data_IF_812330192648
#
_entry.id   IF_812330192648
#
_cell.length_a   1.000
_cell.length_b   1.000
_cell.length_c   1.000
_cell.angle_alpha   90.00
_cell.angle_beta   90.00
_cell.angle_gamma   90.00
#
_symmetry.space_group_name_H-M   'P 1'
#
loop_
_entity.id
_entity.type
_entity.pdbx_description
1 polymer ?
#
# COMPACT_ATOMS: atom_id res chain seq x y z
N UNK A 1 -33.30 25.51 14.22
CA UNK A 1 -32.48 25.30 12.95
C UNK A 1 -31.17 25.15 12.27
N UNK A 2 -30.25 26.11 12.44
CA UNK A 2 -29.35 26.34 11.96
C UNK A 2 -28.38 25.44 13.39
N UNK A 3 -28.27 25.45 14.36
CA UNK A 3 -27.63 24.11 14.96
C UNK A 3 -27.99 22.83 14.13
N UNK A 4 -28.94 22.55 13.86
CA UNK A 4 -28.85 21.39 13.44
C UNK A 4 -28.65 20.89 12.41
N UNK A 5 -28.83 21.82 11.12
CA UNK A 5 -27.76 22.05 9.96
C UNK A 5 -26.68 21.56 10.44
N UNK A 6 -25.97 22.68 11.37
CA UNK A 6 -24.51 22.21 11.72
C UNK A 6 -23.92 21.17 12.24
N UNK A 7 -24.72 20.10 13.03
CA UNK A 7 -25.38 19.07 13.55
C UNK A 7 -25.02 18.24 12.49
N UNK A 8 -25.83 18.19 11.50
CA UNK A 8 -25.53 17.12 10.40
C UNK A 8 -24.59 17.56 9.28
N UNK A 9 -23.85 18.76 9.16
CA UNK A 9 -23.15 18.84 8.27
C UNK A 9 -22.05 17.97 8.80
N UNK A 10 -21.92 18.40 10.21
CA UNK A 10 -20.68 18.31 10.67
C UNK A 10 -20.59 16.45 10.76
N UNK A 11 -21.73 15.74 11.09
CA UNK A 11 -21.96 14.22 11.46
C UNK A 11 -21.62 13.61 9.73
N UNK A 12 -22.03 14.26 8.82
CA UNK A 12 -21.72 13.63 7.27
C UNK A 12 -20.27 14.02 6.98
N UNK A 13 -19.65 14.91 7.70
CA UNK A 13 -18.14 15.11 7.43
C UNK A 13 -17.14 13.94 8.36
N UNK A 14 -17.45 13.45 9.03
CA UNK A 14 -17.11 12.69 10.18
C UNK A 14 -17.08 11.08 9.20
N UNK A 15 -18.31 11.27 8.72
CA UNK A 15 -18.70 9.84 8.04
C UNK A 15 -17.49 9.25 6.73
N UNK A 16 -16.66 9.64 6.46
CA UNK A 16 -15.38 9.77 5.41
C UNK A 16 -13.91 10.22 6.32
N UNK A 17 -13.89 9.82 8.10
CA UNK A 17 -12.58 9.74 8.48
C UNK A 17 -11.91 8.84 7.91
N UNK A 18 -10.50 9.31 7.23
CA UNK A 18 -9.52 8.69 6.55
C UNK A 18 -9.03 7.45 8.01
N UNK A 19 -8.88 6.65 8.05
CA UNK A 19 -8.24 5.46 8.93
C UNK A 19 -6.82 5.17 9.04
N UNK A 20 -6.21 5.05 9.99
CA UNK A 20 -5.04 4.68 9.74
C UNK A 20 -4.48 3.26 11.47
N UNK A 21 -3.80 2.33 10.86
CA UNK A 21 -3.80 1.15 11.40
C UNK A 21 -2.48 0.80 11.65
N UNK A 22 -1.77 0.50 12.62
CA UNK A 22 -0.41 0.84 12.85
C UNK A 22 -0.16 -0.82 13.43
N UNK A 23 0.64 -1.19 13.16
CA UNK A 23 1.42 -2.87 13.27
C UNK A 23 2.91 -2.99 14.00
N UNK A 24 2.97 -3.80 14.95
CA UNK A 24 4.27 -3.99 15.22
C UNK A 24 5.25 -4.53 14.07
N UNK A 25 6.07 -4.10 14.13
CA UNK A 25 7.05 -4.25 12.65
C UNK A 25 8.66 -4.04 13.56
N UNK A 26 9.65 -5.01 13.31
CA UNK A 26 11.06 -4.61 13.53
C UNK A 26 11.58 -3.67 12.80
N UNK A 27 12.56 -2.28 13.44
CA UNK A 27 12.85 -1.82 12.72
C UNK A 27 13.65 -2.14 10.94
N UNK A 28 15.18 -2.66 11.23
CA UNK A 28 15.65 -3.08 10.11
C UNK A 28 15.13 -3.99 9.45
N UNK A 29 13.78 -4.97 9.54
CA UNK A 29 13.08 -5.29 8.57
C UNK A 29 12.33 -4.29 7.90
N UNK A 30 11.82 -3.22 8.29
CA UNK A 30 11.25 -2.29 7.61
C UNK A 30 12.04 -1.51 6.72
N UNK A 31 13.30 -1.27 7.27
CA UNK A 31 13.95 -0.59 6.16
C UNK A 31 14.62 -1.26 5.28
N UNK A 32 14.90 -2.51 5.78
CA UNK A 32 15.63 -3.38 4.83
C UNK A 32 14.10 -3.17 3.03
N UNK A 33 13.05 -4.01 3.51
CA UNK A 33 12.19 -4.12 2.44
C UNK A 33 11.72 -2.87 2.19
N UNK A 34 11.90 -1.26 2.65
CA UNK A 34 11.62 -0.59 1.79
C UNK A 34 12.60 -0.24 0.57
N UNK A 35 14.22 -0.54 0.93
CA UNK A 35 15.22 -0.41 -0.03
C UNK A 35 14.94 -1.39 -0.96
N UNK A 36 14.70 -2.58 -0.50
CA UNK A 36 13.97 -3.53 -1.69
C UNK A 36 12.85 -3.06 -2.39
N UNK A 37 11.98 -2.27 -1.93
CA UNK A 37 10.50 -1.97 -3.05
C UNK A 37 11.88 -0.73 -3.68
N UNK A 38 12.40 -0.02 -3.64
CA UNK A 38 13.21 1.01 -4.23
C UNK A 38 13.53 0.42 -5.30
N UNK A 39 14.55 -0.71 -4.96
CA UNK A 39 15.65 -1.26 -5.78
C UNK A 39 14.45 -1.96 -6.96
N UNK A 40 13.04 -2.02 -6.76
CA UNK A 40 12.38 -2.70 -8.03
C UNK A 40 12.10 -1.26 -8.74
N UNK A 41 12.09 -0.47 -9.16
CA UNK A 41 11.68 0.85 -9.49
C UNK A 41 12.23 0.41 -11.12
N UNK A 42 11.38 0.69 -11.48
CA UNK A 42 11.86 0.30 -13.12
C UNK A 42 11.58 -1.09 -14.23
N UNK A 43 11.12 -1.93 -12.74
CA UNK A 43 10.96 -3.41 -13.36
C UNK A 43 9.43 -3.01 -13.93
N UNK A 44 9.55 -4.08 -15.44
CA UNK A 44 8.25 -4.08 -16.06
C UNK A 44 8.00 -4.91 -15.92
N UNK A 45 6.47 -5.50 -16.51
CA UNK A 45 5.52 -6.41 -17.13
C UNK A 45 6.96 -6.86 -18.30
N UNK A 46 6.43 -8.13 -18.74
CA UNK A 46 7.13 -8.83 -20.12
C UNK A 46 6.24 -8.51 -21.29
N UNK A 47 4.67 -9.07 -20.93
CA UNK A 47 3.97 -8.33 -21.87
C UNK A 47 2.59 -7.60 -21.66
N UNK A 48 3.05 -7.33 -20.92
CA UNK A 48 1.57 -6.03 -20.27
C UNK A 48 0.55 -7.10 -20.00
N UNK A 49 0.39 -7.90 -19.36
CA UNK A 49 -0.86 -8.98 -18.73
C UNK A 49 -0.60 -9.55 -17.64
N UNK A 50 0.05 -8.84 -16.70
CA UNK A 50 0.81 -9.12 -14.87
C UNK A 50 1.70 -9.58 -15.13
N UNK A 51 2.70 -10.19 -16.25
CA UNK A 51 3.65 -11.50 -16.51
C UNK A 51 4.93 -10.86 -16.27
N UNK A 52 6.03 -12.15 -16.17
CA UNK A 52 7.21 -11.84 -16.25
C UNK A 52 7.77 -12.50 -14.94
N UNK A 53 9.23 -12.79 -15.20
CA UNK A 53 9.91 -13.46 -13.86
C UNK A 53 9.92 -12.43 -12.86
N UNK A 54 10.25 -11.40 -12.52
CA UNK A 54 10.05 -10.85 -11.33
C UNK A 54 8.69 -10.75 -10.96
N UNK A 55 7.41 -10.39 -11.77
CA UNK A 55 6.13 -10.34 -11.18
C UNK A 55 5.88 -11.45 -10.35
N UNK A 56 6.16 -12.87 -11.31
CA UNK A 56 6.59 -14.07 -10.56
C UNK A 56 6.81 -14.03 -9.63
N UNK A 57 8.03 -13.98 -8.82
CA UNK A 57 8.65 -13.52 -7.33
C UNK A 57 7.50 -13.29 -7.25
N UNK A 58 6.65 -11.75 -7.06
CA UNK A 58 5.63 -11.46 -6.14
C UNK A 58 4.61 -11.96 -5.86
N UNK A 59 3.91 -12.78 -7.11
CA UNK A 59 3.02 -13.65 -6.41
C UNK A 59 3.24 -14.65 -5.94
N UNK A 60 4.35 -15.06 -6.24
CA UNK A 60 4.49 -16.44 -5.19
C UNK A 60 4.49 -16.22 -3.70
N UNK A 61 5.58 -15.16 -3.82
CA UNK A 61 5.39 -14.61 -1.98
C UNK A 61 4.28 -13.91 -1.21
N UNK A 62 3.39 -13.79 -2.30
CA UNK A 62 1.78 -13.65 -1.64
C UNK A 62 0.83 -15.33 -1.66
N UNK A 63 1.38 -16.07 -2.02
CA UNK A 63 1.02 -17.33 -1.99
C UNK A 63 0.43 -18.23 -3.46
N UNK A 64 0.07 -17.04 -4.06
CA UNK A 64 -0.16 -17.58 -5.59
C UNK A 64 1.12 -18.57 -6.25
N UNK A 65 0.63 -19.38 -7.39
CA UNK A 65 1.31 -19.54 -8.43
C UNK A 65 2.05 -18.96 -9.59
N UNK A 66 3.19 -19.71 -9.92
CA UNK A 66 3.78 -18.99 -11.20
C UNK A 66 3.16 -18.64 -12.47
N UNK A 67 3.04 -17.97 -13.26
CA UNK A 67 2.34 -17.46 -14.36
C UNK A 67 0.61 -16.97 -14.25
N UNK A 68 0.43 -16.79 -12.95
CA UNK A 68 -0.78 -16.20 -12.25
C UNK A 68 -0.68 -14.72 -13.06
N UNK A 69 -2.06 -14.43 -13.48
CA UNK A 69 -1.93 -13.05 -14.29
C UNK A 69 -2.86 -11.57 -13.30
N UNK A 70 -2.87 -12.37 -12.16
CA UNK A 70 -3.82 -11.08 -10.75
C UNK A 70 -2.92 -9.96 -10.94
N UNK A 71 -3.36 -8.91 -10.64
CA UNK A 71 -2.77 -7.31 -10.05
C UNK A 71 -1.92 -7.72 -8.85
N UNK A 72 -0.63 -7.46 -8.66
CA UNK A 72 0.68 -7.95 -7.94
C UNK A 72 0.42 -6.59 -7.20
N UNK A 73 0.00 -5.63 -6.67
CA UNK A 73 0.26 -4.06 -5.96
C UNK A 73 0.27 -4.56 -4.76
N UNK A 74 -0.29 -5.31 -4.22
CA UNK A 74 -0.32 -6.25 -2.57
C UNK A 74 1.05 -7.29 -2.70
N UNK A 75 1.03 -8.04 -3.70
CA UNK A 75 2.16 -8.66 -3.54
C UNK A 75 3.66 -8.48 -3.80
N UNK A 76 3.73 -7.27 -4.31
CA UNK A 76 5.46 -6.87 -4.52
C UNK A 76 5.46 -5.82 -3.00
N UNK A 77 4.29 -5.30 -2.59
CA UNK A 77 4.60 -5.46 -1.27
C UNK A 77 4.87 -5.78 -0.52
N UNK A 78 4.13 -7.13 -0.50
CA UNK A 78 4.61 -8.22 1.04
C UNK A 78 5.92 -8.94 0.26
N UNK A 79 6.15 -9.38 -1.13
CA UNK A 79 6.94 -9.78 -1.64
C UNK A 79 9.01 -9.01 -1.02
N UNK A 80 8.70 -7.58 -0.78
CA UNK A 80 9.68 -6.74 -0.04
C UNK A 80 9.86 -7.40 1.02
N UNK A 81 8.46 -7.27 2.05
CA UNK A 81 8.78 -8.15 3.67
C UNK A 81 9.37 -9.66 3.15
N UNK A 82 9.57 -10.25 2.58
CA UNK A 82 9.63 -11.45 2.51
C UNK A 82 10.93 -11.62 2.11
N UNK A 83 11.74 -10.82 1.09
CA UNK A 83 12.99 -10.91 0.56
C UNK A 83 13.77 -9.82 1.97
N UNK A 84 13.10 -8.91 2.58
CA UNK A 84 14.14 -8.46 3.45
C UNK A 84 13.92 -9.42 4.58
N UNK A 85 13.13 -9.99 5.36
CA UNK A 85 12.83 -10.95 6.13
C UNK A 85 14.08 -12.14 6.09
N UNK A 86 14.58 -12.71 4.71
CA UNK A 86 15.35 -13.11 4.07
C UNK A 86 16.56 -13.17 4.47
N UNK A 87 16.85 -11.83 3.88
CA UNK A 87 18.16 -11.40 3.65
C UNK A 87 18.87 -10.71 5.42
N UNK A 88 17.91 -10.82 6.55
CA UNK A 88 17.95 -10.75 7.79
C UNK A 88 18.23 -11.74 8.52
N UNK A 89 17.19 -13.02 8.24
CA UNK A 89 17.89 -14.62 8.64
C UNK A 89 16.60 -14.49 9.64
N UNK A 90 15.46 -13.79 9.59
CA UNK A 90 14.43 -13.57 10.12
C UNK A 90 13.16 -14.64 9.46
N UNK A 91 12.35 -15.44 10.77
CA UNK A 91 11.24 -16.08 10.50
C UNK A 91 10.05 -15.50 9.73
N UNK A 92 9.42 -15.78 8.64
CA UNK A 92 8.21 -14.94 8.26
C UNK A 92 7.45 -14.95 9.39
N UNK A 93 7.01 -15.30 10.35
CA UNK A 93 6.37 -14.94 11.00
C UNK A 93 6.93 -13.27 11.81
N UNK A 94 7.91 -12.76 11.73
CA UNK A 94 7.72 -11.23 11.86
C UNK A 94 8.03 -10.54 10.92
N UNK A 95 7.12 -10.86 9.50
CA UNK A 95 6.71 -10.08 8.78
C UNK A 95 5.25 -9.44 9.02
N UNK A 96 4.76 -8.22 9.11
CA UNK A 96 3.74 -7.29 10.01
C UNK A 96 2.68 -7.90 9.35
N UNK A 97 2.73 -7.49 7.59
CA UNK A 97 1.25 -7.40 7.04
C UNK A 97 0.70 -9.24 7.03
N UNK A 98 -0.13 -9.15 6.37
CA UNK A 98 -1.07 -10.20 6.01
C UNK A 98 -0.47 -10.70 4.30
N UNK A 99 -0.48 -11.81 4.29
CA UNK A 99 0.41 -12.97 3.39
C UNK A 99 -0.76 -12.98 2.50
N UNK A 100 -0.84 -12.30 1.19
CA UNK A 100 -2.10 -12.07 0.53
C UNK A 100 -1.47 -11.36 -0.80
N UNK A 101 -2.38 -11.23 -1.92
CA UNK A 101 -2.23 -10.13 -2.97
C UNK A 101 -3.21 -9.46 -3.41
N UNK A 102 -4.60 -9.34 -2.17
CA UNK A 102 -5.63 -9.01 -2.01
C UNK A 102 -5.69 -7.85 -1.56
N UNK A 103 -5.52 -6.68 -1.64
CA UNK A 103 -5.34 -5.32 -1.16
C UNK A 103 -6.66 -5.07 0.01
N UNK A 104 -7.65 -5.61 0.14
CA UNK A 104 -8.68 -5.93 0.99
C UNK A 104 -8.79 -6.65 1.67
N UNK A 105 -8.32 -7.82 1.78
CA UNK A 105 -7.62 -8.88 2.68
C UNK A 105 -6.92 -8.04 3.93
N UNK A 106 -5.43 -7.61 3.25
CA UNK A 106 -4.18 -7.01 3.71
C UNK A 106 -4.90 -6.12 4.53
N UNK A 107 -5.62 -5.23 4.24
CA UNK A 107 -6.23 -4.30 5.04
C UNK A 107 -7.07 -4.33 6.31
N UNK A 108 -8.28 -5.23 5.79
CA UNK A 108 -8.99 -5.80 7.14
C UNK A 108 -8.11 -6.37 8.12
N UNK A 109 -7.49 -7.53 7.78
CA UNK A 109 -6.19 -8.53 8.52
C UNK A 109 -5.52 -7.16 9.58
N UNK A 110 -5.06 -6.26 8.76
CA UNK A 110 -4.61 -5.33 9.97
C UNK A 110 -5.38 -4.26 10.93
N UNK A 111 -6.93 -3.81 10.22
CA UNK A 111 -7.80 -3.14 11.13
C UNK A 111 -7.83 -4.28 12.28
N UNK A 112 -7.94 -5.68 12.13
CA UNK A 112 -8.32 -6.46 13.07
C UNK A 112 -7.44 -6.97 14.32
N UNK A 113 -6.05 -7.17 13.44
CA UNK A 113 -5.10 -6.93 14.79
C UNK A 113 -3.80 -5.57 15.40
N UNK A 114 -4.11 -4.57 14.36
CA UNK A 114 -3.52 -3.34 14.90
C UNK A 114 -4.52 -2.31 15.20
N UNK A 115 -3.31 -1.23 15.96
CA UNK A 115 -3.88 -0.13 17.14
C UNK A 115 -4.23 0.73 15.82
N UNK A 116 -5.75 1.24 16.19
CA UNK A 116 -6.13 2.65 15.45
C UNK A 116 -5.30 3.86 15.98
N UNK A 117 -4.65 4.49 15.36
CA UNK A 117 -4.24 5.84 15.12
C UNK A 117 -4.67 6.89 14.69
N UNK A 118 -3.94 8.11 14.96
CA UNK A 118 -4.51 9.07 14.15
C UNK A 118 -3.81 9.20 12.65
N UNK A 119 -4.44 9.49 12.20
CA UNK A 119 -4.05 9.46 10.59
C UNK A 119 -3.17 10.36 10.06
N UNK A 120 -1.87 10.24 10.16
CA UNK A 120 -0.54 11.01 9.91
C UNK A 120 -0.17 9.84 8.75
N UNK A 121 -0.03 10.80 7.37
CA UNK A 121 1.15 9.79 6.60
C UNK A 121 2.18 9.71 7.10
N UNK A 122 3.16 8.73 6.85
CA UNK A 122 4.53 8.71 6.95
C UNK A 122 5.41 7.72 6.30
N UNK A 123 6.43 8.12 6.29
CA UNK A 123 7.20 7.15 5.08
C UNK A 123 7.47 5.74 6.03
N UNK A 124 7.21 4.93 4.87
CA UNK A 124 7.11 3.22 4.84
C UNK A 124 5.38 2.66 5.09
N UNK A 125 4.38 3.94 5.51
CA UNK A 125 2.94 3.68 5.32
C UNK A 125 2.89 3.14 3.94
N UNK A 126 1.76 1.98 4.28
CA UNK A 126 1.04 1.42 3.41
C UNK A 126 -0.03 2.28 3.07
N UNK A 127 -0.18 2.89 1.80
CA UNK A 127 -1.72 3.76 1.01
C UNK A 127 -2.52 2.96 0.37
N UNK A 128 -3.75 2.67 1.34
CA UNK A 128 -4.85 1.50 0.31
C UNK A 128 -5.93 2.74 -0.26
N UNK A 129 -6.54 2.44 -1.69
CA UNK A 129 -7.08 3.37 -2.07
C UNK A 129 -8.40 2.33 -2.56
N UNK A 130 -9.54 2.65 -2.64
CA UNK A 130 -11.04 2.18 -3.15
C UNK A 130 -11.19 2.73 -4.87
N UNK A 131 -10.72 1.86 -5.65
CA UNK A 131 -10.56 1.76 -7.14
C UNK A 131 -11.86 1.26 -7.43
N UNK A 132 -13.12 1.99 -7.57
CA UNK A 132 -13.91 1.36 -8.05
C UNK A 132 -14.73 -0.23 -7.17
N UNK A 133 -14.66 -1.02 -7.81
CA UNK A 133 -14.90 -2.48 -6.99
C UNK A 133 -13.67 -3.27 -6.38
N UNK A 134 -12.13 -2.82 -6.83
CA UNK A 134 -11.17 -3.35 -6.72
C UNK A 134 -10.32 -2.14 -5.60
N UNK A 135 -9.01 -2.72 -5.20
CA UNK A 135 -8.09 -1.49 -4.08
C UNK A 135 -6.59 -1.63 -4.95
N UNK A 136 -6.24 -0.82 -4.03
CA UNK A 136 -4.53 -0.67 -4.67
C UNK A 136 -4.39 -0.24 -3.52
N UNK A 137 -3.13 -0.46 -3.36
CA UNK A 137 -1.30 -0.15 -2.08
C UNK A 137 -0.19 -0.12 -3.11
N UNK A 138 0.30 1.24 -2.54
CA UNK A 138 1.36 1.87 -2.71
C UNK A 138 2.33 2.59 -1.21
N UNK A 139 3.49 1.90 -1.48
CA UNK A 139 4.49 2.43 0.05
C UNK A 139 4.63 3.92 0.39
N UNK A 140 4.33 4.50 1.00
CA UNK A 140 4.84 5.86 1.10
C UNK A 140 6.30 6.20 1.04
N UNK A 141 6.92 6.34 0.05
CA UNK A 141 8.54 6.77 0.04
C UNK A 141 8.57 8.15 0.79
N UNK A 142 7.88 8.88 0.58
CA UNK A 142 8.23 10.54 1.51
C UNK A 142 6.92 11.08 1.62
N UNK A 143 6.69 11.81 2.64
CA UNK A 143 5.27 12.90 2.73
C UNK A 143 6.13 14.47 2.76
N UNK A 144 5.19 14.75 1.90
CA UNK A 144 5.55 16.48 0.80
C UNK A 144 4.56 17.15 1.61
N UNK A 145 4.75 18.62 1.72
CA UNK A 145 3.43 19.65 1.92
C UNK A 145 2.30 19.58 1.33
N UNK A 146 0.74 19.68 1.58
CA UNK A 146 -0.43 20.22 1.24
C UNK A 146 -1.27 18.87 0.55
N UNK A 147 -0.77 17.50 1.56
CA UNK A 147 -0.86 16.25 1.46
C UNK A 147 -0.67 15.60 0.18
N UNK A 148 0.46 16.03 -0.15
CA UNK A 148 1.19 15.07 -1.44
C UNK A 148 2.06 14.39 -0.55
N UNK A 149 2.37 12.92 -1.47
CA UNK A 149 3.26 12.04 -0.92
C UNK A 149 4.32 11.00 -2.26
N UNK A 150 4.91 11.00 -1.92
CA UNK A 150 5.36 10.07 -2.79
C UNK A 150 5.68 8.89 -2.55
N UNK A 151 5.47 7.72 -3.52
CA UNK A 151 5.04 6.56 -3.11
C UNK A 151 5.94 5.46 -4.56
N UNK A 152 6.06 4.58 -3.74
CA UNK A 152 6.54 3.54 -4.56
C UNK A 152 5.40 2.52 -5.04
N UNK A 153 4.71 2.62 -6.00
CA UNK A 153 3.65 1.83 -6.65
C UNK A 153 4.00 0.85 -7.32
N UNK A 154 3.64 -0.55 -7.14
CA UNK A 154 3.69 -1.98 -7.73
C UNK A 154 2.60 -1.99 -8.77
N UNK A 155 2.56 -2.51 -10.09
CA UNK A 155 1.56 -2.64 -10.85
C UNK A 155 0.86 -1.14 -10.69
N UNK A 156 1.36 -0.50 -11.21
CA UNK A 156 1.12 1.14 -11.85
C UNK A 156 1.60 1.06 -13.08
N UNK A 157 1.43 2.40 -13.60
CA UNK A 157 2.01 2.34 -15.07
C UNK A 157 2.19 4.31 -15.43
N UNK A 158 3.67 4.07 -16.15
CA UNK A 158 4.13 5.02 -16.59
C UNK A 158 3.86 6.57 -16.81
N UNK A 159 3.38 7.15 -16.38
CA UNK A 159 2.36 8.55 -16.87
C UNK A 159 1.45 9.15 -16.31
N UNK A 160 1.19 10.46 -16.28
CA UNK A 160 -0.21 11.40 -15.98
C UNK A 160 -1.12 11.10 -16.34
N UNK A 161 -1.68 9.57 -16.29
CA UNK A 161 -2.74 8.82 -17.20
C UNK A 161 -3.50 7.85 -16.55
N UNK A 162 -4.72 7.00 -16.97
CA UNK A 162 -5.30 6.28 -16.40
C UNK A 162 -4.36 5.02 -15.63
N UNK A 163 -4.00 4.73 -14.71
CA UNK A 163 -3.20 4.35 -13.51
C UNK A 163 -3.58 3.34 -12.91
N UNK A 164 -4.44 2.46 -13.83
CA UNK A 164 -5.03 1.19 -13.38
C UNK A 164 -4.67 0.03 -13.84
N UNK A 165 -4.25 0.16 -14.40
CA UNK A 165 -3.85 -1.26 -15.75
C UNK A 165 -2.25 -1.12 -15.47
N UNK A 166 -1.62 -1.37 -14.48
CA UNK A 166 -0.16 -1.22 -14.45
C UNK A 166 0.76 -2.00 -15.44
N UNK A 167 1.77 -1.26 -15.44
CA UNK A 167 2.88 -2.24 -16.50
C UNK A 167 4.38 -2.18 -15.71
N UNK A 168 4.03 -2.05 -14.73
CA UNK A 168 5.34 -2.16 -13.59
C UNK A 168 5.15 -1.26 -12.00
N UNK A 169 6.61 -1.49 -11.78
CA UNK A 169 6.81 -0.71 -10.53
C UNK A 169 7.45 0.73 -10.71
N UNK A 170 6.57 1.84 -10.17
CA UNK A 170 6.81 3.50 -10.55
C UNK A 170 7.27 4.00 -9.19
N UNK A 171 7.89 5.36 -9.25
CA UNK A 171 7.60 6.30 -8.35
C UNK A 171 5.91 7.00 -8.71
N UNK A 172 5.52 7.32 -7.78
CA UNK A 172 4.34 8.41 -7.86
C UNK A 172 3.55 9.50 -6.77
N UNK A 173 3.59 10.35 -7.23
CA UNK A 173 3.19 12.03 -6.54
C UNK A 173 1.86 11.66 -6.33
N UNK A 174 1.00 11.29 -5.56
CA UNK A 174 -0.24 11.59 -5.12
C UNK A 174 -0.64 12.30 -3.68
N UNK A 175 -1.90 13.11 -4.08
CA UNK A 175 -2.52 13.73 -2.91
C UNK A 175 -3.32 13.04 -2.17
N UNK A 176 -3.47 12.78 -0.90
CA UNK A 176 -4.30 11.68 -0.15
C UNK A 176 -5.36 12.60 0.92
N UNK A 177 -5.54 14.07 0.19
CA UNK A 177 -6.52 14.74 0.76
C UNK A 177 -7.47 15.32 -0.76
N UNK A 178 -7.11 14.89 -1.24
CA UNK A 178 -7.83 15.75 -2.49
C UNK A 178 -9.26 15.27 -3.13
N UNK A 179 -10.02 16.20 -2.45
CA UNK A 179 -11.57 15.20 -2.23
C UNK A 179 -12.14 15.20 -4.23
N UNK A 180 -11.48 15.63 -5.04
CA UNK A 180 -12.13 15.54 -6.53
C UNK A 180 -10.83 14.48 -7.32
N UNK A 181 -9.87 13.17 -6.50
CA UNK A 181 -9.50 11.94 -6.93
C UNK A 181 -10.18 11.24 -7.44
N UNK A 182 -9.86 10.77 -8.70
CA UNK A 182 -10.46 9.68 -9.59
C UNK A 182 -10.26 8.52 -7.94
N UNK A 183 -9.12 8.35 -7.06
CA UNK A 183 -8.78 7.60 -6.08
C UNK A 183 -9.10 7.72 -4.95
N UNK A 184 -10.11 7.07 -4.58
CA UNK A 184 -10.19 7.52 -2.73
C UNK A 184 -9.58 6.68 -1.81
N UNK A 185 -9.07 7.75 -0.88
CA UNK A 185 -8.15 7.01 0.03
C UNK A 185 -9.44 5.67 1.23
N UNK A 186 -8.56 4.50 1.03
CA UNK A 186 -9.60 3.84 2.12
C UNK A 186 -9.02 4.05 3.67
N UNK A 187 -7.79 4.14 3.60
CA UNK A 187 -6.93 4.11 4.66
C UNK A 187 -5.31 3.65 4.52
N UNK A 188 -4.72 3.65 5.72
CA UNK A 188 -3.17 3.79 6.18
C UNK A 188 -2.84 2.45 7.03
N UNK A 189 -2.32 1.65 6.24
CA UNK A 189 -1.72 0.54 7.29
C UNK A 189 0.22 1.90 7.80
N UNK A 190 0.31 1.49 9.02
CA UNK A 190 1.69 1.86 9.51
C UNK A 190 2.41 1.33 10.09
N UNK A 191 3.42 1.27 10.46
CA UNK A 191 4.07 0.20 11.70
C UNK A 191 5.13 0.88 13.52
N UNK A 192 4.65 0.71 13.64
CA UNK A 192 4.90 0.86 15.14
C UNK A 192 6.75 -0.36 15.57
N UNK A 193 7.79 0.67 15.02
CA UNK A 193 8.86 0.15 15.30
C UNK A 193 8.99 -0.73 16.78
N UNK A 194 9.83 -1.75 16.50
CA UNK A 194 10.53 -2.09 17.61
C UNK A 194 11.77 -2.74 17.60
N UNK A 195 13.07 -2.62 18.19
CA UNK A 195 13.87 -3.46 18.35
C UNK A 195 14.59 -4.44 18.20
#
# INVERSE_FOLDING_TARGET
>A
MIKLIIILLLISLSLFSQVKYELPCNKDLLEKSHELAISQIGVTELTNINDGYEIDKYQIAAGYWRGCQYPYCASGQYWCFTEAAKLLNFCNCMIPIYRTGSTYLMFNKAKQVGKKVSYKPQKNDLLFWIVTTTGHVERIDSVLKGGWVKTIGFNTSSGTGNQRDGEGVYLRKRNIYHILSRMKVRGLIGFKNYE
#
